data_IF_290867905991
#
_entry.id   IF_290867905991
#
_cell.length_a   1.000
_cell.length_b   1.000
_cell.length_c   1.000
_cell.angle_alpha   90.00
_cell.angle_beta   90.00
_cell.angle_gamma   90.00
#
_symmetry.space_group_name_H-M   'P 1'
#
loop_
_entity.id
_entity.type
_entity.pdbx_description
1 polymer ?
2 branched ?
3 non-polymer ?
4 non-polymer ?
5 non-polymer ?
6 non-polymer ?
7 non-polymer ?
8 water ?
#
# COMPACT_ATOMS: atom_id res chain seq x y z
N UNK A 1 -26.28 7.08 -1.66
CA UNK A 1 -27.23 5.94 -1.82
C UNK A 1 -27.53 5.33 -0.45
N UNK A 2 -28.76 4.87 -0.27
CA UNK A 2 -29.15 4.28 1.00
C UNK A 2 -28.35 3.02 1.28
N UNK A 3 -28.14 2.22 0.24
CA UNK A 3 -27.38 0.98 0.36
C UNK A 3 -26.17 1.01 -0.56
N UNK A 4 -25.10 0.34 -0.14
CA UNK A 4 -23.88 0.27 -0.93
C UNK A 4 -23.38 -1.17 -0.98
N UNK A 5 -22.90 -1.58 -2.15
CA UNK A 5 -22.37 -2.94 -2.33
C UNK A 5 -20.89 -2.95 -1.97
N UNK A 6 -20.59 -2.97 -0.67
CA UNK A 6 -19.21 -2.99 -0.22
C UNK A 6 -18.51 -4.29 -0.61
N UNK A 7 -19.28 -5.36 -0.67
CA UNK A 7 -18.77 -6.68 -1.03
C UNK A 7 -18.11 -6.70 -2.41
N UNK A 8 -18.81 -6.19 -3.41
CA UNK A 8 -18.29 -6.14 -4.76
C UNK A 8 -17.09 -5.19 -4.88
N UNK A 9 -17.14 -4.07 -4.18
CA UNK A 9 -16.04 -3.12 -4.20
C UNK A 9 -14.78 -3.79 -3.65
N UNK A 10 -14.94 -4.55 -2.57
CA UNK A 10 -13.81 -5.25 -1.97
C UNK A 10 -13.21 -6.21 -3.00
N UNK A 11 -14.06 -7.00 -3.64
CA UNK A 11 -13.60 -7.94 -4.64
C UNK A 11 -12.79 -7.23 -5.71
N UNK A 12 -13.32 -6.13 -6.24
CA UNK A 12 -12.63 -5.36 -7.27
C UNK A 12 -11.32 -4.76 -6.80
N UNK A 13 -11.31 -4.18 -5.60
CA UNK A 13 -10.10 -3.56 -5.06
C UNK A 13 -8.95 -4.56 -4.97
N UNK A 14 -9.28 -5.82 -4.70
CA UNK A 14 -8.26 -6.86 -4.60
C UNK A 14 -7.82 -7.26 -6.01
N UNK A 15 -8.79 -7.39 -6.91
CA UNK A 15 -8.52 -7.77 -8.29
C UNK A 15 -7.55 -6.81 -9.00
N UNK A 16 -7.63 -5.52 -8.65
CA UNK A 16 -6.77 -4.52 -9.26
C UNK A 16 -5.29 -4.91 -9.32
N UNK A 17 -4.81 -5.53 -8.25
CA UNK A 17 -3.40 -5.90 -8.20
C UNK A 17 -2.93 -6.77 -9.36
N UNK A 18 -3.84 -7.56 -9.94
CA UNK A 18 -3.48 -8.40 -11.08
C UNK A 18 -2.94 -7.53 -12.23
N UNK A 19 -3.46 -6.31 -12.36
CA UNK A 19 -3.04 -5.43 -13.44
C UNK A 19 -1.58 -4.99 -13.37
N UNK A 20 -1.00 -5.02 -12.18
CA UNK A 20 0.40 -4.60 -12.02
C UNK A 20 1.40 -5.72 -11.75
N UNK A 21 0.96 -6.98 -11.77
CA UNK A 21 1.89 -8.08 -11.55
C UNK A 21 3.02 -8.05 -12.56
N UNK A 22 4.22 -8.33 -12.08
CA UNK A 22 5.42 -8.31 -12.91
C UNK A 22 6.10 -9.68 -12.86
N UNK A 23 6.78 -10.03 -13.94
CA UNK A 23 7.49 -11.31 -13.97
C UNK A 23 6.92 -12.37 -14.90
N UNK A 24 7.61 -13.51 -15.04
CA UNK A 24 7.18 -14.60 -15.89
C UNK A 24 5.85 -15.25 -15.48
N UNK A 25 5.45 -15.08 -14.23
CA UNK A 25 4.20 -15.67 -13.76
C UNK A 25 3.08 -14.65 -13.62
N UNK A 26 3.32 -13.44 -14.11
CA UNK A 26 2.33 -12.37 -14.02
C UNK A 26 0.95 -12.75 -14.54
N UNK A 27 0.91 -13.55 -15.60
CA UNK A 27 -0.36 -13.94 -16.18
C UNK A 27 -1.05 -15.14 -15.55
N UNK A 28 -0.35 -15.81 -14.64
CA UNK A 28 -0.89 -16.98 -13.97
C UNK A 28 -2.05 -16.61 -13.03
N UNK A 29 -3.21 -17.22 -13.26
CA UNK A 29 -4.39 -16.94 -12.45
C UNK A 29 -4.70 -15.44 -12.42
N UNK A 30 -4.50 -14.78 -13.54
CA UNK A 30 -4.75 -13.34 -13.67
C UNK A 30 -6.12 -13.14 -14.31
N UNK A 31 -6.95 -12.28 -13.74
CA UNK A 31 -8.28 -12.03 -14.30
C UNK A 31 -8.28 -11.17 -15.56
N UNK A 32 -7.17 -10.48 -15.81
CA UNK A 32 -7.07 -9.63 -17.00
C UNK A 32 -6.38 -10.40 -18.13
N UNK A 33 -7.10 -10.67 -19.21
CA UNK A 33 -6.52 -11.41 -20.33
C UNK A 33 -5.46 -10.58 -21.06
N UNK A 34 -5.45 -9.27 -20.81
CA UNK A 34 -4.48 -8.40 -21.45
C UNK A 34 -3.12 -8.28 -20.74
N UNK A 35 -2.93 -9.08 -19.69
CA UNK A 35 -1.66 -9.08 -18.96
C UNK A 35 -0.93 -10.39 -19.20
N UNK A 36 0.39 -10.29 -19.40
CA UNK A 36 1.21 -11.47 -19.63
C UNK A 36 2.57 -11.31 -18.99
N UNK A 37 3.45 -12.27 -19.23
CA UNK A 37 4.81 -12.25 -18.69
C UNK A 37 5.56 -10.96 -19.09
N UNK A 38 6.32 -10.41 -18.16
CA UNK A 38 7.09 -9.19 -18.41
C UNK A 38 8.34 -9.08 -17.54
N UNK A 39 9.31 -8.28 -18.00
CA UNK A 39 10.56 -8.04 -17.28
C UNK A 39 11.05 -9.35 -16.65
N UNK A 40 11.12 -10.38 -17.48
CA UNK A 40 11.51 -11.71 -17.05
C UNK A 40 12.96 -11.97 -16.71
N UNK A 41 13.82 -10.96 -16.84
CA UNK A 41 15.23 -11.15 -16.51
C UNK A 41 15.69 -10.17 -15.43
N UNK A 42 14.74 -9.61 -14.70
CA UNK A 42 15.05 -8.66 -13.63
C UNK A 42 16.08 -9.27 -12.67
N UNK A 43 17.12 -8.50 -12.36
CA UNK A 43 18.14 -8.98 -11.46
C UNK A 43 19.37 -9.63 -12.11
N UNK A 44 19.27 -9.96 -13.39
CA UNK A 44 20.36 -10.59 -14.10
C UNK A 44 21.65 -9.77 -14.06
N UNK A 45 21.51 -8.44 -13.96
CA UNK A 45 22.67 -7.58 -13.92
C UNK A 45 23.50 -7.81 -12.66
N UNK A 46 22.87 -8.37 -11.63
CA UNK A 46 23.58 -8.65 -10.38
C UNK A 46 23.67 -10.14 -10.07
N UNK A 47 23.14 -10.97 -10.97
CA UNK A 47 23.21 -12.41 -10.77
C UNK A 47 22.23 -12.95 -9.73
N UNK A 48 21.09 -12.28 -9.57
CA UNK A 48 20.08 -12.72 -8.61
C UNK A 48 18.72 -12.66 -9.28
N UNK A 49 17.90 -13.69 -9.08
CA UNK A 49 16.56 -13.69 -9.68
C UNK A 49 15.70 -12.72 -8.90
N UNK A 50 15.42 -11.56 -9.50
CA UNK A 50 14.59 -10.54 -8.85
C UNK A 50 13.27 -10.31 -9.59
N UNK A 51 12.78 -11.35 -10.28
CA UNK A 51 11.52 -11.25 -11.01
C UNK A 51 10.37 -11.40 -10.02
N UNK A 52 9.19 -10.90 -10.40
CA UNK A 52 8.04 -10.99 -9.52
C UNK A 52 7.70 -9.64 -8.94
N UNK A 53 6.86 -9.61 -7.92
CA UNK A 53 6.50 -8.33 -7.34
C UNK A 53 5.54 -7.57 -8.24
N UNK A 54 5.41 -6.27 -8.03
CA UNK A 54 4.49 -5.46 -8.81
C UNK A 54 5.02 -4.13 -9.33
N UNK A 55 4.50 -3.71 -10.49
CA UNK A 55 4.86 -2.41 -11.05
C UNK A 55 4.26 -1.46 -10.03
N UNK A 56 4.95 -0.37 -9.74
CA UNK A 56 4.50 0.58 -8.73
C UNK A 56 3.17 1.28 -8.97
N UNK A 57 3.04 1.98 -10.09
CA UNK A 57 1.82 2.72 -10.37
C UNK A 57 1.34 2.55 -11.82
N UNK A 58 1.51 3.61 -12.60
CA UNK A 58 1.13 3.57 -14.00
C UNK A 58 2.39 3.25 -14.78
N UNK A 59 3.52 3.27 -14.08
CA UNK A 59 4.82 2.96 -14.66
C UNK A 59 5.18 1.52 -14.33
N UNK A 60 6.42 1.13 -14.64
CA UNK A 60 6.83 -0.25 -14.41
C UNK A 60 7.97 -0.50 -13.43
N UNK A 61 8.48 0.55 -12.81
CA UNK A 61 9.57 0.40 -11.85
C UNK A 61 9.02 -0.24 -10.58
N UNK A 62 9.87 -0.98 -9.88
CA UNK A 62 9.47 -1.59 -8.62
C UNK A 62 10.21 -0.84 -7.52
N UNK A 63 9.52 0.12 -6.89
CA UNK A 63 10.09 0.95 -5.83
C UNK A 63 9.90 0.27 -4.47
N UNK A 64 11.00 0.05 -3.77
CA UNK A 64 10.97 -0.63 -2.48
C UNK A 64 10.07 -0.16 -1.36
N UNK A 65 10.08 1.14 -1.06
CA UNK A 65 9.25 1.65 0.03
C UNK A 65 7.75 1.44 -0.21
N UNK A 66 7.23 1.92 -1.36
CA UNK A 66 5.81 1.70 -1.58
C UNK A 66 5.44 0.23 -1.77
N UNK A 67 6.38 -0.57 -2.27
CA UNK A 67 6.11 -2.00 -2.48
C UNK A 67 5.92 -2.66 -1.10
N UNK A 68 6.81 -2.35 -0.16
CA UNK A 68 6.71 -2.91 1.17
C UNK A 68 5.48 -2.43 1.92
N UNK A 69 5.25 -1.11 1.86
CA UNK A 69 4.10 -0.52 2.54
C UNK A 69 2.80 -1.18 2.08
N UNK A 70 2.64 -1.34 0.77
CA UNK A 70 1.43 -1.93 0.21
C UNK A 70 1.19 -3.36 0.67
N UNK A 71 2.25 -4.16 0.71
CA UNK A 71 2.12 -5.55 1.16
C UNK A 71 1.75 -5.60 2.63
N UNK A 72 2.29 -4.67 3.42
CA UNK A 72 2.02 -4.62 4.85
C UNK A 72 0.57 -4.23 5.13
N UNK A 73 0.08 -3.21 4.43
CA UNK A 73 -1.29 -2.75 4.62
C UNK A 73 -2.31 -3.80 4.16
N UNK A 74 -2.00 -4.50 3.07
CA UNK A 74 -2.90 -5.55 2.60
C UNK A 74 -2.90 -6.67 3.63
N UNK A 75 -1.72 -7.00 4.16
CA UNK A 75 -1.63 -8.04 5.17
C UNK A 75 -2.42 -7.66 6.42
N UNK A 76 -2.34 -6.38 6.79
CA UNK A 76 -3.03 -5.88 7.97
C UNK A 76 -4.55 -5.99 7.79
N UNK A 77 -5.00 -5.70 6.58
CA UNK A 77 -6.41 -5.77 6.24
C UNK A 77 -6.98 -7.17 6.51
N UNK A 78 -6.31 -8.19 5.99
CA UNK A 78 -6.75 -9.56 6.16
C UNK A 78 -6.68 -10.01 7.62
N UNK A 79 -5.66 -9.55 8.33
CA UNK A 79 -5.46 -9.91 9.73
C UNK A 79 -6.57 -9.37 10.64
N UNK A 80 -6.94 -8.10 10.45
CA UNK A 80 -7.96 -7.46 11.28
C UNK A 80 -9.41 -7.74 10.89
N UNK A 81 -9.68 -7.93 9.60
CA UNK A 81 -11.05 -8.17 9.13
C UNK A 81 -11.18 -9.46 8.33
N UNK A 82 -10.55 -10.53 8.82
CA UNK A 82 -10.57 -11.82 8.14
C UNK A 82 -11.97 -12.30 7.73
N UNK A 83 -12.91 -12.15 8.64
CA UNK A 83 -14.28 -12.58 8.41
C UNK A 83 -14.90 -11.87 7.19
N UNK A 84 -14.50 -10.61 6.96
CA UNK A 84 -15.02 -9.87 5.82
C UNK A 84 -14.58 -10.55 4.53
N UNK A 85 -13.37 -11.09 4.51
CA UNK A 85 -12.86 -11.77 3.32
C UNK A 85 -13.48 -13.16 3.17
N UNK A 86 -13.61 -13.88 4.28
CA UNK A 86 -14.20 -15.22 4.24
C UNK A 86 -15.65 -15.21 3.74
N UNK A 87 -16.48 -14.41 4.38
CA UNK A 87 -17.90 -14.33 4.02
C UNK A 87 -18.19 -13.85 2.59
N UNK A 88 -17.28 -13.09 2.00
CA UNK A 88 -17.48 -12.59 0.65
C UNK A 88 -16.76 -13.42 -0.40
N UNK A 89 -16.10 -14.49 0.04
CA UNK A 89 -15.38 -15.35 -0.88
C UNK A 89 -14.16 -14.71 -1.56
N UNK A 90 -13.46 -13.85 -0.84
CA UNK A 90 -12.28 -13.19 -1.38
C UNK A 90 -10.97 -13.58 -0.71
N UNK A 91 -11.04 -14.41 0.33
CA UNK A 91 -9.84 -14.82 1.03
C UNK A 91 -8.81 -15.49 0.13
N UNK A 92 -9.25 -16.40 -0.72
CA UNK A 92 -8.33 -17.10 -1.63
C UNK A 92 -7.54 -16.12 -2.51
N UNK A 93 -8.26 -15.27 -3.24
CA UNK A 93 -7.61 -14.29 -4.11
C UNK A 93 -6.68 -13.37 -3.30
N UNK A 94 -7.19 -12.84 -2.19
CA UNK A 94 -6.36 -11.97 -1.35
C UNK A 94 -5.04 -12.64 -0.98
N UNK A 95 -5.12 -13.87 -0.49
CA UNK A 95 -3.92 -14.61 -0.11
C UNK A 95 -2.99 -14.77 -1.31
N UNK A 96 -3.56 -14.88 -2.51
CA UNK A 96 -2.74 -15.01 -3.70
C UNK A 96 -2.02 -13.68 -3.99
N UNK A 97 -2.71 -12.55 -3.84
CA UNK A 97 -2.07 -11.26 -4.10
C UNK A 97 -0.92 -11.05 -3.10
N UNK A 98 -1.17 -11.42 -1.85
CA UNK A 98 -0.18 -11.29 -0.80
C UNK A 98 1.06 -12.15 -1.05
N UNK A 99 0.85 -13.41 -1.42
CA UNK A 99 1.98 -14.28 -1.67
C UNK A 99 2.82 -13.81 -2.86
N UNK A 100 2.19 -13.17 -3.85
CA UNK A 100 2.93 -12.69 -5.00
C UNK A 100 3.92 -11.63 -4.52
N UNK A 101 3.52 -10.91 -3.47
CA UNK A 101 4.36 -9.89 -2.87
C UNK A 101 5.48 -10.57 -2.09
N UNK A 102 5.12 -11.43 -1.15
CA UNK A 102 6.12 -12.10 -0.33
C UNK A 102 7.14 -12.96 -1.09
N UNK A 103 6.71 -13.67 -2.13
CA UNK A 103 7.66 -14.47 -2.92
C UNK A 103 8.77 -13.54 -3.44
N UNK A 104 8.40 -12.35 -3.87
CA UNK A 104 9.35 -11.37 -4.40
C UNK A 104 10.31 -10.89 -3.32
N UNK A 105 9.79 -10.62 -2.12
CA UNK A 105 10.63 -10.17 -1.02
C UNK A 105 11.65 -11.25 -0.65
N UNK A 106 11.22 -12.51 -0.65
CA UNK A 106 12.12 -13.61 -0.30
C UNK A 106 13.24 -13.75 -1.33
N UNK A 107 12.89 -13.63 -2.62
CA UNK A 107 13.89 -13.73 -3.67
C UNK A 107 14.89 -12.56 -3.62
N UNK A 108 14.44 -11.43 -3.09
CA UNK A 108 15.28 -10.24 -3.00
C UNK A 108 16.18 -10.29 -1.76
N UNK A 109 16.04 -11.35 -0.98
CA UNK A 109 16.81 -11.52 0.25
C UNK A 109 17.66 -12.80 0.11
N UNK A 110 18.65 -12.78 -0.80
CA UNK A 110 19.54 -13.92 -1.05
C UNK A 110 20.36 -14.42 0.15
N UNK A 111 20.68 -13.53 1.07
CA UNK A 111 21.42 -13.91 2.28
C UNK A 111 20.89 -13.05 3.44
N UNK A 112 21.26 -13.42 4.66
CA UNK A 112 20.77 -12.73 5.85
C UNK A 112 21.01 -11.22 5.97
N UNK A 113 22.01 -10.69 5.27
CA UNK A 113 22.28 -9.27 5.39
C UNK A 113 22.17 -8.48 4.08
N UNK A 114 21.40 -8.99 3.13
CA UNK A 114 21.24 -8.31 1.84
C UNK A 114 19.79 -8.25 1.39
N UNK A 115 19.38 -7.09 0.87
CA UNK A 115 18.03 -6.93 0.37
C UNK A 115 17.96 -5.94 -0.78
N UNK A 116 17.69 -6.44 -1.98
CA UNK A 116 17.56 -5.57 -3.15
C UNK A 116 16.15 -5.01 -3.08
N UNK A 117 16.00 -3.71 -3.32
CA UNK A 117 14.68 -3.12 -3.21
C UNK A 117 14.19 -2.19 -4.33
N UNK A 118 14.97 -2.07 -5.40
CA UNK A 118 14.51 -1.28 -6.54
C UNK A 118 15.01 -1.87 -7.84
N UNK A 119 14.07 -2.19 -8.73
CA UNK A 119 14.39 -2.74 -10.03
C UNK A 119 13.85 -1.71 -11.02
N UNK A 120 14.76 -1.14 -11.82
CA UNK A 120 14.36 -0.14 -12.80
C UNK A 120 14.84 1.25 -12.40
N UNK A 121 14.91 2.15 -13.38
CA UNK A 121 15.33 3.52 -13.13
C UNK A 121 14.15 4.39 -13.58
N UNK A 122 13.53 5.07 -12.62
CA UNK A 122 12.37 5.90 -12.91
C UNK A 122 12.39 6.87 -14.08
N UNK A 123 13.44 7.67 -14.19
CA UNK A 123 13.52 8.64 -15.28
C UNK A 123 13.46 8.00 -16.66
N UNK A 124 14.30 7.00 -16.90
CA UNK A 124 14.30 6.31 -18.19
C UNK A 124 13.00 5.52 -18.43
N UNK A 125 12.49 4.86 -17.38
CA UNK A 125 11.26 4.07 -17.49
C UNK A 125 10.08 4.93 -17.95
N UNK A 126 10.04 6.16 -17.44
CA UNK A 126 8.95 7.07 -17.77
C UNK A 126 9.00 7.64 -19.20
N UNK A 127 10.14 7.48 -19.88
CA UNK A 127 10.25 7.98 -21.24
C UNK A 127 9.65 6.93 -22.19
N UNK A 128 9.24 5.81 -21.61
CA UNK A 128 8.65 4.71 -22.37
C UNK A 128 7.14 4.62 -22.15
N UNK A 129 6.40 4.34 -23.22
CA UNK A 129 4.95 4.20 -23.10
C UNK A 129 4.49 3.06 -24.00
N UNK A 130 4.14 1.94 -23.37
CA UNK A 130 3.67 0.77 -24.09
C UNK A 130 3.39 -0.34 -23.11
N UNK A 131 3.15 -1.55 -23.62
CA UNK A 131 2.85 -2.68 -22.76
C UNK A 131 4.11 -3.14 -22.02
N UNK A 132 3.96 -3.51 -20.74
CA UNK A 132 5.16 -3.97 -20.01
C UNK A 132 5.74 -5.24 -20.63
N UNK A 133 4.89 -6.02 -21.28
CA UNK A 133 5.33 -7.26 -21.92
C UNK A 133 6.26 -7.00 -23.11
N UNK A 134 6.22 -5.77 -23.64
CA UNK A 134 7.04 -5.41 -24.78
C UNK A 134 8.20 -4.45 -24.47
N UNK A 135 8.38 -4.10 -23.20
CA UNK A 135 9.47 -3.20 -22.81
C UNK A 135 10.75 -4.01 -22.62
N UNK A 136 11.51 -4.16 -23.70
CA UNK A 136 12.75 -4.94 -23.69
C UNK A 136 13.95 -4.22 -23.08
N UNK A 137 15.00 -4.99 -22.80
CA UNK A 137 16.21 -4.44 -22.22
C UNK A 137 16.39 -4.82 -20.77
N UNK A 138 17.64 -4.90 -20.32
CA UNK A 138 17.92 -5.25 -18.95
C UNK A 138 17.71 -4.06 -18.01
N UNK A 139 16.88 -4.28 -16.98
CA UNK A 139 16.61 -3.24 -16.01
C UNK A 139 17.69 -3.30 -14.94
N UNK A 140 18.07 -2.13 -14.41
CA UNK A 140 19.11 -2.11 -13.37
C UNK A 140 18.56 -2.37 -11.97
N UNK A 141 19.29 -3.17 -11.20
CA UNK A 141 18.90 -3.43 -9.81
C UNK A 141 19.61 -2.26 -9.16
N UNK A 142 18.98 -1.10 -9.29
CA UNK A 142 19.52 0.17 -8.82
C UNK A 142 19.90 0.33 -7.35
N UNK A 143 19.07 -0.17 -6.44
CA UNK A 143 19.36 -0.03 -5.02
C UNK A 143 19.31 -1.33 -4.23
N UNK A 144 20.19 -1.43 -3.24
CA UNK A 144 20.29 -2.61 -2.40
C UNK A 144 20.67 -2.18 -1.00
N UNK A 145 20.09 -2.83 0.00
CA UNK A 145 20.40 -2.52 1.38
C UNK A 145 21.35 -3.60 1.89
N UNK A 146 22.39 -3.18 2.60
CA UNK A 146 23.37 -4.10 3.19
C UNK A 146 24.01 -3.39 4.39
N UNK A 147 24.93 -4.07 5.11
CA UNK A 147 25.57 -3.45 6.27
C UNK A 147 26.12 -2.03 6.08
N UNK A 148 26.50 -1.68 4.85
CA UNK A 148 27.05 -0.36 4.60
C UNK A 148 26.09 0.61 3.89
N UNK A 149 24.88 0.13 3.58
CA UNK A 149 23.89 0.97 2.91
C UNK A 149 22.54 0.83 3.61
N UNK A 150 22.16 1.84 4.41
CA UNK A 150 20.90 1.85 5.15
C UNK A 150 19.62 2.00 4.33
N UNK A 151 18.53 1.43 4.86
CA UNK A 151 17.20 1.50 4.24
C UNK A 151 16.21 0.99 5.29
N UNK A 152 16.36 1.52 6.51
CA UNK A 152 15.54 1.13 7.65
C UNK A 152 14.04 1.17 7.41
N UNK A 153 13.55 2.19 6.72
CA UNK A 153 12.11 2.27 6.46
C UNK A 153 11.65 1.18 5.50
N UNK A 154 12.35 1.02 4.38
CA UNK A 154 12.00 -0.01 3.41
C UNK A 154 12.09 -1.40 4.04
N UNK A 155 13.21 -1.67 4.72
CA UNK A 155 13.40 -2.96 5.36
C UNK A 155 12.31 -3.26 6.38
N UNK A 156 11.90 -2.25 7.14
CA UNK A 156 10.86 -2.44 8.15
C UNK A 156 9.48 -2.71 7.58
N UNK A 157 9.09 -1.97 6.55
CA UNK A 157 7.77 -2.21 5.96
C UNK A 157 7.72 -3.60 5.33
N UNK A 158 8.81 -4.01 4.70
CA UNK A 158 8.90 -5.33 4.10
C UNK A 158 8.83 -6.37 5.21
N UNK A 159 9.52 -6.11 6.32
CA UNK A 159 9.53 -7.01 7.46
C UNK A 159 8.10 -7.19 7.99
N UNK A 160 7.39 -6.09 8.17
CA UNK A 160 6.02 -6.13 8.67
C UNK A 160 5.13 -6.97 7.76
N UNK A 161 5.29 -6.78 6.46
CA UNK A 161 4.51 -7.52 5.47
C UNK A 161 4.75 -9.02 5.58
N UNK A 162 6.00 -9.38 5.85
CA UNK A 162 6.37 -10.79 5.97
C UNK A 162 5.86 -11.41 7.27
N UNK A 163 5.85 -10.63 8.34
CA UNK A 163 5.36 -11.13 9.61
C UNK A 163 3.85 -11.33 9.49
N UNK A 164 3.16 -10.35 8.92
CA UNK A 164 1.72 -10.46 8.75
C UNK A 164 1.37 -11.67 7.90
N UNK A 165 2.22 -12.02 6.94
CA UNK A 165 1.95 -13.19 6.10
C UNK A 165 2.10 -14.44 6.96
N UNK A 166 3.08 -14.45 7.86
CA UNK A 166 3.24 -15.60 8.75
C UNK A 166 1.95 -15.78 9.55
N UNK A 167 1.45 -14.67 10.08
CA UNK A 167 0.21 -14.68 10.88
C UNK A 167 -1.02 -15.08 10.07
N UNK A 168 -1.08 -14.65 8.82
CA UNK A 168 -2.22 -14.96 7.96
C UNK A 168 -2.11 -16.29 7.21
N UNK A 169 -0.89 -16.83 7.13
CA UNK A 169 -0.67 -18.06 6.37
C UNK A 169 -0.29 -19.34 7.13
N UNK A 170 0.08 -19.22 8.40
CA UNK A 170 0.51 -20.40 9.16
C UNK A 170 -0.48 -21.55 9.28
N UNK A 171 -1.76 -21.29 9.03
CA UNK A 171 -2.76 -22.36 9.11
C UNK A 171 -3.00 -22.97 7.74
N UNK A 172 -2.26 -22.49 6.75
CA UNK A 172 -2.38 -23.00 5.38
C UNK A 172 -1.11 -23.74 4.98
N UNK A 173 0.02 -23.04 5.10
CA UNK A 173 1.33 -23.61 4.79
C UNK A 173 2.27 -23.07 5.86
N UNK A 174 2.36 -23.79 6.98
CA UNK A 174 3.19 -23.37 8.11
C UNK A 174 4.67 -23.27 7.77
N UNK A 175 5.15 -24.07 6.83
CA UNK A 175 6.56 -24.03 6.44
C UNK A 175 6.84 -22.71 5.74
N UNK A 176 6.01 -22.37 4.76
CA UNK A 176 6.18 -21.12 4.02
C UNK A 176 6.03 -19.95 4.99
N UNK A 177 5.05 -20.03 5.88
CA UNK A 177 4.81 -18.98 6.84
C UNK A 177 6.06 -18.70 7.68
N UNK A 178 6.76 -19.76 8.09
CA UNK A 178 7.97 -19.59 8.89
C UNK A 178 9.11 -19.02 8.07
N UNK A 179 9.12 -19.32 6.76
CA UNK A 179 10.16 -18.77 5.91
C UNK A 179 9.99 -17.25 5.89
N UNK A 180 8.74 -16.81 5.89
CA UNK A 180 8.41 -15.39 5.90
C UNK A 180 8.84 -14.76 7.23
N UNK A 181 8.50 -15.40 8.33
CA UNK A 181 8.87 -14.87 9.65
C UNK A 181 10.38 -14.80 9.82
N UNK A 182 11.10 -15.83 9.36
CA UNK A 182 12.56 -15.81 9.47
C UNK A 182 13.13 -14.63 8.71
N UNK A 183 12.63 -14.39 7.51
CA UNK A 183 13.09 -13.27 6.70
C UNK A 183 12.73 -11.96 7.37
N UNK A 184 11.52 -11.89 7.93
CA UNK A 184 11.05 -10.68 8.61
C UNK A 184 11.99 -10.32 9.76
N UNK A 185 12.40 -11.33 10.51
CA UNK A 185 13.30 -11.11 11.64
C UNK A 185 14.63 -10.53 11.14
N UNK A 186 15.17 -11.09 10.06
CA UNK A 186 16.44 -10.63 9.53
C UNK A 186 16.40 -9.23 8.92
N UNK A 187 15.34 -8.91 8.18
CA UNK A 187 15.22 -7.59 7.57
C UNK A 187 15.12 -6.52 8.66
N UNK A 188 14.40 -6.84 9.73
CA UNK A 188 14.23 -5.92 10.85
C UNK A 188 15.61 -5.67 11.49
N UNK A 189 16.36 -6.76 11.70
CA UNK A 189 17.69 -6.66 12.30
C UNK A 189 18.56 -5.73 11.46
N UNK A 190 18.53 -5.89 10.15
CA UNK A 190 19.31 -5.04 9.25
C UNK A 190 18.92 -3.59 9.43
N UNK A 191 17.62 -3.33 9.48
CA UNK A 191 17.11 -1.98 9.62
C UNK A 191 17.53 -1.24 10.88
N UNK A 192 17.59 -1.94 12.02
CA UNK A 192 17.99 -1.26 13.24
C UNK A 192 19.51 -1.24 13.41
N UNK A 193 20.22 -2.04 12.63
CA UNK A 193 21.68 -2.10 12.68
C UNK A 193 22.31 -0.83 12.09
N UNK A 194 21.89 -0.47 10.87
CA UNK A 194 22.38 0.72 10.18
C UNK A 194 21.13 1.56 9.90
N UNK A 195 20.92 2.61 10.70
CA UNK A 195 19.73 3.44 10.58
C UNK A 195 19.79 4.60 9.60
N UNK A 196 18.86 4.60 8.66
CA UNK A 196 18.78 5.64 7.66
C UNK A 196 17.71 5.27 6.64
N UNK A 197 17.09 6.26 6.00
CA UNK A 197 16.06 5.96 5.02
C UNK A 197 16.69 5.40 3.76
N UNK A 198 15.95 4.55 3.06
CA UNK A 198 16.45 3.97 1.84
C UNK A 198 16.34 4.97 0.70
N UNK A 199 16.80 4.57 -0.48
CA UNK A 199 16.76 5.41 -1.66
C UNK A 199 15.55 5.13 -2.54
N UNK A 200 14.99 6.19 -3.10
CA UNK A 200 13.84 6.07 -3.97
C UNK A 200 13.86 7.14 -5.05
N UNK A 201 15.06 7.63 -5.37
CA UNK A 201 15.21 8.67 -6.38
C UNK A 201 14.34 9.88 -6.01
N UNK A 202 13.91 10.64 -7.01
CA UNK A 202 13.09 11.82 -6.72
C UNK A 202 11.63 11.42 -6.58
N UNK A 203 11.32 10.19 -6.97
CA UNK A 203 9.95 9.67 -6.95
C UNK A 203 9.45 9.32 -5.56
N UNK A 204 10.30 8.68 -4.77
CA UNK A 204 9.91 8.31 -3.41
C UNK A 204 10.98 8.75 -2.43
N UNK A 205 10.97 10.05 -2.14
CA UNK A 205 11.93 10.62 -1.21
C UNK A 205 11.39 10.46 0.21
N UNK A 206 12.06 9.61 0.98
CA UNK A 206 11.66 9.32 2.34
C UNK A 206 12.20 10.35 3.33
N UNK A 207 11.49 10.51 4.45
CA UNK A 207 11.86 11.46 5.47
C UNK A 207 11.88 10.87 6.87
N UNK A 208 11.45 9.62 7.02
CA UNK A 208 11.41 9.01 8.36
C UNK A 208 11.53 7.49 8.36
N UNK A 209 12.13 6.95 9.41
CA UNK A 209 12.25 5.50 9.53
C UNK A 209 11.91 4.98 10.93
N UNK A 210 11.95 5.88 11.92
CA UNK A 210 11.61 5.47 13.27
C UNK A 210 10.20 4.93 13.33
N UNK A 211 9.32 5.53 12.53
CA UNK A 211 7.93 5.10 12.47
C UNK A 211 7.84 3.67 11.96
N UNK A 212 8.63 3.36 10.93
CA UNK A 212 8.62 2.05 10.33
C UNK A 212 9.22 0.95 11.24
N UNK A 213 10.33 1.27 11.90
CA UNK A 213 10.96 0.31 12.82
C UNK A 213 9.98 -0.08 13.92
N UNK A 214 9.31 0.91 14.51
CA UNK A 214 8.35 0.64 15.58
C UNK A 214 7.23 -0.26 15.08
N UNK A 215 6.68 0.09 13.92
CA UNK A 215 5.61 -0.68 13.28
C UNK A 215 6.01 -2.15 13.09
N UNK A 216 7.16 -2.37 12.46
CA UNK A 216 7.65 -3.74 12.20
C UNK A 216 7.85 -4.50 13.51
N UNK A 217 8.34 -3.79 14.53
CA UNK A 217 8.58 -4.41 15.82
C UNK A 217 7.31 -4.89 16.49
N UNK A 218 6.21 -4.13 16.37
CA UNK A 218 4.96 -4.55 17.02
C UNK A 218 4.43 -5.86 16.44
N UNK A 219 4.61 -6.06 15.13
CA UNK A 219 4.15 -7.30 14.50
C UNK A 219 5.01 -8.48 14.92
N UNK A 220 6.31 -8.25 15.06
CA UNK A 220 7.21 -9.30 15.48
C UNK A 220 6.86 -9.73 16.90
N UNK A 221 6.37 -8.80 17.72
CA UNK A 221 5.96 -9.14 19.08
C UNK A 221 4.71 -10.01 19.01
N UNK A 222 3.74 -9.59 18.20
CA UNK A 222 2.51 -10.34 18.06
C UNK A 222 2.79 -11.79 17.63
N UNK A 223 3.74 -11.96 16.72
CA UNK A 223 4.09 -13.29 16.23
C UNK A 223 4.93 -14.15 17.18
N UNK A 224 5.86 -13.52 17.89
CA UNK A 224 6.76 -14.25 18.78
C UNK A 224 6.50 -14.17 20.27
N UNK A 225 5.84 -13.10 20.71
CA UNK A 225 5.54 -12.88 22.11
C UNK A 225 6.81 -12.50 22.89
N UNK A 226 7.84 -12.10 22.15
CA UNK A 226 9.11 -11.68 22.74
C UNK A 226 8.99 -10.17 22.97
N UNK A 227 8.81 -9.78 24.23
CA UNK A 227 8.64 -8.37 24.57
C UNK A 227 9.82 -7.45 24.28
N UNK A 228 10.97 -8.02 23.89
CA UNK A 228 12.13 -7.20 23.58
C UNK A 228 11.82 -6.34 22.34
N UNK A 229 10.93 -6.84 21.49
CA UNK A 229 10.53 -6.10 20.29
C UNK A 229 9.77 -4.83 20.68
N UNK A 230 9.00 -4.90 21.77
CA UNK A 230 8.24 -3.73 22.20
C UNK A 230 9.17 -2.70 22.84
N UNK A 231 10.24 -3.18 23.48
CA UNK A 231 11.20 -2.29 24.09
C UNK A 231 11.85 -1.49 22.96
N UNK A 232 12.16 -2.17 21.85
CA UNK A 232 12.75 -1.51 20.68
C UNK A 232 11.77 -0.48 20.15
N UNK A 233 10.55 -0.93 19.89
CA UNK A 233 9.49 -0.11 19.34
C UNK A 233 9.26 1.22 20.05
N UNK A 234 9.20 1.20 21.38
CA UNK A 234 8.98 2.43 22.12
C UNK A 234 10.11 3.43 21.95
N UNK A 235 11.33 2.95 21.77
CA UNK A 235 12.48 3.84 21.60
C UNK A 235 12.56 4.38 20.18
N UNK A 236 12.29 3.53 19.19
CA UNK A 236 12.36 3.94 17.79
C UNK A 236 11.28 4.95 17.38
N UNK A 237 10.06 4.76 17.86
CA UNK A 237 8.98 5.68 17.47
C UNK A 237 9.22 7.11 17.92
N UNK A 238 10.20 7.31 18.81
CA UNK A 238 10.50 8.66 19.29
C UNK A 238 11.82 9.20 18.75
N UNK A 239 12.44 8.49 17.83
CA UNK A 239 13.70 8.94 17.24
C UNK A 239 13.52 10.24 16.48
N UNK A 240 14.42 11.19 16.72
CA UNK A 240 14.34 12.47 16.03
C UNK A 240 13.30 13.41 16.58
N UNK A 241 12.43 12.91 17.45
CA UNK A 241 11.40 13.74 18.05
C UNK A 241 12.03 14.85 18.89
N UNK A 242 11.60 16.09 18.66
CA UNK A 242 12.13 17.24 19.37
C UNK A 242 11.02 17.94 20.18
N UNK A 243 9.86 17.31 20.22
CA UNK A 243 8.70 17.85 20.93
C UNK A 243 8.78 17.66 22.44
N UNK A 244 7.88 18.33 23.16
CA UNK A 244 7.82 18.25 24.61
C UNK A 244 7.36 16.85 25.01
N UNK A 245 8.04 16.23 25.98
CA UNK A 245 7.67 14.90 26.43
C UNK A 245 7.49 13.92 25.27
N UNK A 246 8.14 14.19 24.15
CA UNK A 246 8.05 13.32 22.98
C UNK A 246 6.62 13.22 22.44
N UNK A 247 5.83 14.29 22.61
CA UNK A 247 4.46 14.28 22.13
C UNK A 247 4.42 14.07 20.62
N UNK A 248 3.53 13.17 20.19
CA UNK A 248 3.38 12.85 18.78
C UNK A 248 2.04 13.38 18.28
N UNK A 249 2.12 14.37 17.40
CA UNK A 249 0.93 14.98 16.83
C UNK A 249 1.06 14.97 15.31
N UNK A 250 0.65 13.86 14.72
CA UNK A 250 0.74 13.70 13.27
C UNK A 250 -0.44 14.35 12.57
N UNK A 251 -0.17 15.37 11.77
CA UNK A 251 -1.20 16.08 11.03
C UNK A 251 -1.36 15.49 9.62
N UNK A 252 -0.84 14.30 9.41
CA UNK A 252 -0.94 13.65 8.12
C UNK A 252 -1.76 12.38 8.32
N UNK A 253 -1.37 11.29 7.65
CA UNK A 253 -2.08 10.03 7.80
C UNK A 253 -1.18 8.88 7.38
N UNK A 254 -1.70 7.66 7.49
CA UNK A 254 -0.95 6.48 7.10
C UNK A 254 -0.63 6.55 5.62
N UNK A 255 0.64 6.41 5.26
CA UNK A 255 1.05 6.41 3.86
C UNK A 255 2.46 5.80 3.77
N UNK A 256 2.93 5.54 2.56
CA UNK A 256 4.23 4.91 2.37
C UNK A 256 5.41 5.55 3.13
N UNK A 257 5.35 6.86 3.35
CA UNK A 257 6.43 7.55 4.05
C UNK A 257 6.16 7.81 5.53
N UNK A 258 4.90 7.78 5.95
CA UNK A 258 4.54 8.06 7.34
C UNK A 258 3.68 7.00 8.01
N UNK A 259 4.29 6.24 8.91
CA UNK A 259 3.57 5.18 9.62
C UNK A 259 3.49 5.41 11.12
N UNK A 260 3.58 6.68 11.53
CA UNK A 260 3.51 7.00 12.96
C UNK A 260 2.16 6.74 13.60
N UNK A 261 1.07 6.89 12.86
CA UNK A 261 -0.26 6.66 13.43
C UNK A 261 -0.53 5.15 13.62
N UNK A 262 -0.29 4.35 12.56
CA UNK A 262 -0.54 2.90 12.75
C UNK A 262 0.35 2.33 13.86
N UNK A 263 1.60 2.78 13.89
CA UNK A 263 2.55 2.31 14.90
C UNK A 263 2.05 2.69 16.29
N UNK A 264 1.53 3.91 16.42
CA UNK A 264 1.00 4.39 17.70
C UNK A 264 -0.24 3.59 18.09
N UNK A 265 -1.08 3.26 17.12
CA UNK A 265 -2.28 2.49 17.39
C UNK A 265 -1.94 1.13 18.00
N UNK A 266 -1.01 0.41 17.39
CA UNK A 266 -0.63 -0.90 17.89
C UNK A 266 0.03 -0.81 19.26
N UNK A 267 0.86 0.20 19.46
CA UNK A 267 1.52 0.37 20.75
C UNK A 267 0.50 0.70 21.84
N UNK A 268 -0.57 1.38 21.47
CA UNK A 268 -1.62 1.71 22.43
C UNK A 268 -2.27 0.41 22.89
N UNK A 269 -2.56 -0.48 21.95
CA UNK A 269 -3.18 -1.76 22.26
C UNK A 269 -2.27 -2.68 23.08
N UNK A 270 -1.01 -2.73 22.68
CA UNK A 270 -0.01 -3.59 23.32
C UNK A 270 0.53 -3.12 24.67
N UNK A 271 0.70 -1.80 24.83
CA UNK A 271 1.25 -1.26 26.08
C UNK A 271 0.21 -0.57 26.95
N UNK A 272 -0.88 -0.12 26.33
CA UNK A 272 -1.92 0.59 27.06
C UNK A 272 -1.53 1.98 27.53
N UNK A 273 -0.33 2.44 27.15
CA UNK A 273 0.15 3.75 27.57
C UNK A 273 -0.62 4.95 27.02
N UNK A 274 -0.75 5.98 27.85
CA UNK A 274 -1.46 7.19 27.47
C UNK A 274 -0.77 7.97 26.35
N UNK A 275 0.55 7.97 26.33
CA UNK A 275 1.29 8.70 25.29
C UNK A 275 0.82 8.29 23.90
N UNK A 276 0.58 7.00 23.71
CA UNK A 276 0.14 6.49 22.42
C UNK A 276 -1.35 6.75 22.17
N UNK A 277 -2.16 6.68 23.22
CA UNK A 277 -3.58 6.95 23.10
C UNK A 277 -3.75 8.42 22.72
N UNK A 278 -2.88 9.28 23.27
CA UNK A 278 -2.94 10.70 22.96
C UNK A 278 -2.59 10.94 21.49
N UNK A 279 -1.56 10.26 21.00
CA UNK A 279 -1.16 10.42 19.61
C UNK A 279 -2.30 10.06 18.67
N UNK A 280 -2.89 8.88 18.90
CA UNK A 280 -4.00 8.43 18.08
C UNK A 280 -5.19 9.39 18.15
N UNK A 281 -5.54 9.82 19.35
CA UNK A 281 -6.65 10.75 19.52
C UNK A 281 -6.38 12.09 18.85
N UNK A 282 -5.15 12.58 18.87
CA UNK A 282 -4.83 13.85 18.23
C UNK A 282 -5.09 13.75 16.72
N UNK A 283 -4.56 12.70 16.10
CA UNK A 283 -4.73 12.53 14.66
C UNK A 283 -6.18 12.40 14.26
N UNK A 284 -6.97 11.68 15.06
CA UNK A 284 -8.38 11.52 14.77
C UNK A 284 -9.09 12.86 14.94
N UNK A 285 -8.79 13.58 16.02
CA UNK A 285 -9.40 14.88 16.25
C UNK A 285 -9.02 15.87 15.16
N UNK A 286 -7.76 15.80 14.73
CA UNK A 286 -7.26 16.69 13.68
C UNK A 286 -8.06 16.48 12.38
N UNK A 287 -8.28 15.22 12.00
CA UNK A 287 -9.02 14.93 10.79
C UNK A 287 -10.50 15.32 10.91
N UNK A 288 -11.04 15.26 12.12
CA UNK A 288 -12.44 15.62 12.32
C UNK A 288 -12.77 17.07 11.98
N UNK A 289 -11.90 18.00 12.37
CA UNK A 289 -12.17 19.42 12.12
C UNK A 289 -11.09 20.30 11.50
N UNK A 290 -9.85 19.83 11.51
CA UNK A 290 -8.74 20.62 10.97
C UNK A 290 -8.43 20.35 9.50
N UNK A 291 -8.72 19.13 9.03
CA UNK A 291 -8.47 18.79 7.64
C UNK A 291 -9.58 19.38 6.78
N UNK A 292 -9.20 20.03 5.68
CA UNK A 292 -10.16 20.65 4.77
C UNK A 292 -11.20 19.67 4.22
N UNK A 293 -12.46 20.10 4.20
CA UNK A 293 -13.54 19.26 3.67
C UNK A 293 -14.15 19.98 2.47
N UNK A 294 -14.20 19.31 1.34
CA UNK A 294 -14.77 19.90 0.12
C UNK A 294 -16.27 20.05 0.30
N UNK A 295 -16.91 20.87 -0.56
CA UNK A 295 -18.36 21.04 -0.46
C UNK A 295 -19.06 19.68 -0.54
N UNK A 296 -18.47 18.77 -1.30
CA UNK A 296 -19.03 17.45 -1.46
C UNK A 296 -18.85 16.48 -0.29
N UNK A 297 -18.14 16.92 0.75
CA UNK A 297 -17.95 16.06 1.91
C UNK A 297 -16.66 15.24 2.00
N UNK A 298 -15.76 15.44 1.05
CA UNK A 298 -14.49 14.71 1.05
C UNK A 298 -13.43 15.40 1.88
N UNK A 299 -12.73 14.63 2.72
CA UNK A 299 -11.65 15.16 3.54
C UNK A 299 -10.48 15.30 2.58
N UNK A 300 -10.04 16.53 2.35
CA UNK A 300 -8.97 16.84 1.41
C UNK A 300 -7.63 17.14 2.10
N UNK A 301 -6.73 16.16 2.16
CA UNK A 301 -5.44 16.35 2.82
C UNK A 301 -4.43 17.12 1.97
N UNK A 302 -4.31 16.74 0.70
CA UNK A 302 -3.38 17.38 -0.23
C UNK A 302 -3.86 17.18 -1.66
N UNK A 303 -3.16 17.75 -2.62
CA UNK A 303 -3.57 17.66 -4.03
C UNK A 303 -3.28 16.37 -4.79
N UNK A 304 -2.22 15.64 -4.41
CA UNK A 304 -1.88 14.42 -5.12
C UNK A 304 -2.38 13.17 -4.40
N UNK A 305 -3.13 12.33 -5.12
CA UNK A 305 -3.66 11.11 -4.52
C UNK A 305 -4.49 11.42 -3.29
N UNK A 306 -5.40 12.37 -3.42
CA UNK A 306 -6.24 12.78 -2.31
C UNK A 306 -7.15 11.67 -1.76
N UNK A 307 -7.67 10.81 -2.63
CA UNK A 307 -8.55 9.73 -2.18
C UNK A 307 -7.77 8.64 -1.45
N UNK A 308 -6.53 8.43 -1.87
CA UNK A 308 -5.64 7.45 -1.24
C UNK A 308 -5.51 7.83 0.23
N UNK A 309 -5.40 9.14 0.50
CA UNK A 309 -5.28 9.61 1.88
C UNK A 309 -6.57 9.43 2.68
N UNK A 310 -7.70 9.77 2.08
CA UNK A 310 -9.00 9.63 2.77
C UNK A 310 -9.30 8.17 3.15
N UNK A 311 -8.97 7.25 2.23
CA UNK A 311 -9.21 5.83 2.46
C UNK A 311 -8.27 5.27 3.54
N UNK A 312 -7.02 5.73 3.53
CA UNK A 312 -6.02 5.27 4.49
C UNK A 312 -6.39 5.69 5.92
N UNK A 313 -6.77 6.95 6.09
CA UNK A 313 -7.16 7.43 7.42
C UNK A 313 -8.42 6.69 7.88
N UNK A 314 -9.37 6.48 6.97
CA UNK A 314 -10.60 5.77 7.30
C UNK A 314 -10.36 4.31 7.75
N UNK A 315 -9.41 3.64 7.12
CA UNK A 315 -9.08 2.26 7.48
C UNK A 315 -8.54 2.19 8.92
N UNK A 316 -7.66 3.13 9.26
CA UNK A 316 -7.08 3.17 10.60
C UNK A 316 -8.20 3.31 11.62
N UNK A 317 -9.12 4.25 11.37
CA UNK A 317 -10.24 4.47 12.26
C UNK A 317 -11.11 3.21 12.43
N UNK A 318 -11.33 2.47 11.35
CA UNK A 318 -12.16 1.27 11.46
C UNK A 318 -11.47 0.16 12.27
N UNK A 319 -10.15 0.05 12.16
CA UNK A 319 -9.42 -0.96 12.93
C UNK A 319 -9.57 -0.56 14.39
N UNK A 320 -9.40 0.72 14.67
CA UNK A 320 -9.52 1.27 16.02
C UNK A 320 -10.90 1.01 16.63
N UNK A 321 -11.94 1.15 15.82
CA UNK A 321 -13.32 0.95 16.28
C UNK A 321 -13.67 -0.47 16.71
N UNK A 322 -12.89 -1.46 16.31
CA UNK A 322 -13.16 -2.84 16.69
C UNK A 322 -13.21 -3.01 18.21
N UNK A 323 -12.30 -2.36 18.91
CA UNK A 323 -12.26 -2.45 20.36
C UNK A 323 -12.77 -1.17 21.01
N UNK A 324 -12.79 -0.08 20.24
CA UNK A 324 -13.25 1.21 20.74
C UNK A 324 -14.37 1.76 19.85
N UNK A 325 -15.61 1.33 20.08
CA UNK A 325 -16.75 1.79 19.28
C UNK A 325 -16.95 3.30 19.35
N UNK A 326 -16.56 4.01 18.29
CA UNK A 326 -16.69 5.46 18.24
C UNK A 326 -17.55 5.84 17.04
N UNK A 327 -18.81 6.14 17.29
CA UNK A 327 -19.74 6.49 16.21
C UNK A 327 -19.28 7.66 15.34
N UNK A 328 -18.58 8.62 15.92
CA UNK A 328 -18.12 9.77 15.14
C UNK A 328 -17.10 9.28 14.11
N UNK A 329 -16.32 8.28 14.48
CA UNK A 329 -15.32 7.73 13.57
C UNK A 329 -15.96 6.82 12.53
N UNK A 330 -17.00 6.09 12.92
CA UNK A 330 -17.69 5.22 11.98
C UNK A 330 -18.40 6.05 10.92
N UNK A 331 -18.97 7.18 11.34
CA UNK A 331 -19.66 8.06 10.41
C UNK A 331 -18.69 8.72 9.43
N UNK A 332 -17.55 9.20 9.92
CA UNK A 332 -16.58 9.85 9.04
C UNK A 332 -16.02 8.86 8.03
N UNK A 333 -15.68 7.66 8.50
CA UNK A 333 -15.14 6.63 7.63
C UNK A 333 -16.13 6.23 6.55
N UNK A 334 -17.39 6.05 6.93
CA UNK A 334 -18.42 5.65 6.00
C UNK A 334 -18.65 6.71 4.92
N UNK A 335 -18.59 7.99 5.31
CA UNK A 335 -18.79 9.06 4.35
C UNK A 335 -17.67 9.11 3.31
N UNK A 336 -16.45 8.86 3.73
CA UNK A 336 -15.31 8.87 2.80
C UNK A 336 -15.41 7.70 1.84
N UNK A 337 -15.77 6.52 2.35
CA UNK A 337 -15.90 5.34 1.51
C UNK A 337 -17.01 5.55 0.48
N UNK A 338 -18.19 5.94 0.97
CA UNK A 338 -19.33 6.17 0.09
C UNK A 338 -19.06 7.26 -0.94
N UNK A 339 -18.21 8.22 -0.59
CA UNK A 339 -17.88 9.30 -1.53
C UNK A 339 -17.10 8.65 -2.68
N UNK A 340 -16.13 7.80 -2.31
CA UNK A 340 -15.31 7.11 -3.31
C UNK A 340 -16.17 6.22 -4.19
N UNK A 341 -17.16 5.58 -3.59
CA UNK A 341 -18.05 4.67 -4.31
C UNK A 341 -19.04 5.35 -5.25
N UNK A 342 -19.22 6.66 -5.12
CA UNK A 342 -20.14 7.34 -6.03
C UNK A 342 -20.96 8.49 -5.45
N UNK A 343 -20.99 8.63 -4.13
CA UNK A 343 -21.75 9.71 -3.49
C UNK A 343 -20.93 11.00 -3.54
N UNK A 344 -20.92 11.66 -4.68
CA UNK A 344 -20.16 12.91 -4.83
C UNK A 344 -20.74 13.82 -5.91
N UNK A 345 -20.35 15.10 -5.90
CA UNK A 345 -20.83 16.09 -6.88
C UNK A 345 -20.53 15.73 -8.33
N UNK A 346 -19.53 14.87 -8.55
CA UNK A 346 -19.17 14.47 -9.90
C UNK A 346 -19.98 13.25 -10.31
N UNK A 347 -20.78 12.73 -9.39
CA UNK A 347 -21.61 11.55 -9.68
C UNK A 347 -20.80 10.48 -10.40
N UNK A 348 -19.66 10.09 -9.83
CA UNK A 348 -18.84 9.07 -10.46
C UNK A 348 -18.14 8.20 -9.43
N UNK A 349 -17.96 6.93 -9.78
CA UNK A 349 -17.26 6.01 -8.90
C UNK A 349 -15.79 6.29 -9.13
N UNK A 350 -15.03 6.43 -8.05
CA UNK A 350 -13.61 6.68 -8.19
C UNK A 350 -12.83 5.37 -8.28
N UNK A 351 -13.57 4.26 -8.26
CA UNK A 351 -12.99 2.92 -8.39
C UNK A 351 -13.37 2.47 -9.82
N UNK A 352 -12.37 2.38 -10.70
CA UNK A 352 -12.61 1.98 -12.07
C UNK A 352 -13.25 0.59 -12.16
N UNK A 353 -14.26 0.46 -13.01
CA UNK A 353 -14.92 -0.83 -13.17
C UNK A 353 -15.99 -1.12 -12.14
N UNK A 354 -16.21 -0.17 -11.23
CA UNK A 354 -17.21 -0.33 -10.20
C UNK A 354 -18.19 0.83 -10.27
N UNK A 355 -19.44 0.57 -9.96
CA UNK A 355 -20.45 1.62 -9.98
C UNK A 355 -20.71 2.16 -11.36
N UNK A 356 -20.59 3.47 -11.55
CA UNK A 356 -20.84 4.05 -12.86
C UNK A 356 -20.03 5.30 -13.14
N UNK A 357 -19.98 5.68 -14.41
CA UNK A 357 -19.30 6.89 -14.82
C UNK A 357 -17.87 7.02 -14.27
N UNK A 358 -17.07 5.96 -14.41
CA UNK A 358 -15.70 5.99 -13.90
C UNK A 358 -14.66 6.59 -14.84
N UNK A 359 -13.44 6.76 -14.34
CA UNK A 359 -12.34 7.33 -15.12
C UNK A 359 -12.08 6.50 -16.37
N UNK A 360 -12.03 7.15 -17.54
CA UNK A 360 -11.78 6.44 -18.78
C UNK A 360 -10.38 6.68 -19.32
N UNK A 361 -9.66 7.62 -18.70
CA UNK A 361 -8.29 7.95 -19.11
C UNK A 361 -7.30 7.71 -17.96
N UNK A 362 -7.23 6.46 -17.45
CA UNK A 362 -6.29 6.21 -16.35
C UNK A 362 -4.83 6.33 -16.80
N UNK A 363 -3.98 6.86 -15.93
CA UNK A 363 -2.56 6.99 -16.25
C UNK A 363 -1.95 5.64 -15.89
N UNK A 364 -2.18 4.65 -16.76
CA UNK A 364 -1.67 3.31 -16.55
C UNK A 364 -1.28 2.74 -17.91
N UNK A 365 0.00 2.49 -18.11
CA UNK A 365 0.49 1.98 -19.39
C UNK A 365 -0.18 0.71 -19.91
N UNK A 366 -0.23 -0.36 -19.09
CA UNK A 366 -0.85 -1.59 -19.56
C UNK A 366 -2.33 -1.44 -19.93
N UNK A 367 -3.10 -0.79 -19.05
CA UNK A 367 -4.52 -0.60 -19.32
C UNK A 367 -4.76 0.32 -20.51
N UNK A 368 -3.98 1.39 -20.62
CA UNK A 368 -4.12 2.34 -21.73
C UNK A 368 -4.06 1.58 -23.04
N UNK A 369 -3.04 0.72 -23.16
CA UNK A 369 -2.88 -0.11 -24.34
C UNK A 369 -2.40 0.54 -25.63
N UNK A 370 -1.97 1.80 -25.57
CA UNK A 370 -1.47 2.49 -26.76
C UNK A 370 -0.02 2.92 -26.55
N UNK A 371 0.55 3.62 -27.53
CA UNK A 371 1.92 4.11 -27.44
C UNK A 371 1.96 5.63 -27.61
N UNK A 372 3.15 6.22 -27.52
CA UNK A 372 3.30 7.67 -27.68
C UNK A 372 3.09 8.08 -29.13
N UNK A 373 3.17 7.11 -30.03
CA UNK A 373 3.01 7.32 -31.48
C UNK A 373 2.41 8.67 -31.87
N UNK A 374 1.15 8.67 -32.27
CA UNK A 374 0.45 9.89 -32.67
C UNK A 374 -0.25 10.49 -31.46
N UNK A 375 0.32 10.27 -30.28
CA UNK A 375 -0.32 10.76 -29.08
C UNK A 375 -1.53 9.90 -28.85
N UNK A 376 -1.43 8.64 -29.28
CA UNK A 376 -2.53 7.68 -29.13
C UNK A 376 -2.80 7.47 -27.65
N UNK A 377 -1.76 7.65 -26.85
CA UNK A 377 -1.86 7.47 -25.39
C UNK A 377 -2.89 8.41 -24.77
N UNK A 378 -3.43 9.33 -25.58
CA UNK A 378 -4.44 10.27 -25.09
C UNK A 378 -5.84 9.72 -25.27
N UNK A 379 -5.97 8.68 -26.07
CA UNK A 379 -7.27 8.05 -26.32
C UNK A 379 -7.73 7.30 -25.08
N UNK A 380 -9.04 7.00 -24.98
CA UNK A 380 -9.55 6.27 -23.82
C UNK A 380 -8.85 4.93 -23.68
N UNK A 381 -8.51 4.56 -22.45
CA UNK A 381 -7.83 3.29 -22.18
C UNK A 381 -8.53 2.15 -22.91
N UNK A 382 -7.73 1.28 -23.52
CA UNK A 382 -8.24 0.14 -24.27
C UNK A 382 -8.83 -0.95 -23.38
N UNK A 383 -8.29 -1.08 -22.17
CA UNK A 383 -8.75 -2.11 -21.24
C UNK A 383 -9.32 -1.54 -19.94
N UNK A 384 -10.19 -2.34 -19.30
CA UNK A 384 -10.82 -1.94 -18.05
C UNK A 384 -9.94 -2.31 -16.85
N UNK A 385 -9.45 -1.29 -16.15
CA UNK A 385 -8.59 -1.46 -14.99
C UNK A 385 -9.46 -1.65 -13.74
N UNK A 386 -10.20 -2.75 -13.73
CA UNK A 386 -11.11 -3.06 -12.64
C UNK A 386 -10.51 -2.93 -11.24
N UNK A 387 -11.19 -2.15 -10.39
CA UNK A 387 -10.77 -1.95 -9.02
C UNK A 387 -9.76 -0.87 -8.69
N UNK A 388 -9.23 -0.18 -9.70
CA UNK A 388 -8.24 0.85 -9.42
C UNK A 388 -8.82 2.15 -8.84
N UNK A 389 -8.24 2.60 -7.73
CA UNK A 389 -8.66 3.85 -7.11
C UNK A 389 -7.81 4.93 -7.77
N UNK A 390 -8.44 5.93 -8.38
CA UNK A 390 -7.67 6.99 -9.03
C UNK A 390 -7.32 8.11 -8.06
N UNK A 391 -6.45 9.01 -8.49
CA UNK A 391 -6.04 10.12 -7.64
C UNK A 391 -7.22 10.85 -7.02
N UNK A 392 -8.15 11.31 -7.85
CA UNK A 392 -9.31 12.00 -7.32
C UNK A 392 -9.53 13.41 -7.85
N UNK A 393 -10.53 14.11 -7.32
CA UNK A 393 -10.89 15.49 -7.69
C UNK A 393 -10.09 16.57 -6.98
N UNK A 394 -10.33 17.83 -7.35
CA UNK A 394 -9.65 18.94 -6.69
C UNK A 394 -10.48 19.28 -5.47
N UNK A 395 -10.10 20.33 -4.74
CA UNK A 395 -10.85 20.67 -3.55
C UNK A 395 -12.25 21.22 -3.80
N UNK A 396 -12.63 21.31 -5.08
CA UNK A 396 -13.96 21.79 -5.48
C UNK A 396 -14.79 20.60 -5.99
N UNK A 397 -14.29 19.38 -5.75
CA UNK A 397 -14.97 18.16 -6.17
C UNK A 397 -14.99 17.96 -7.69
N UNK A 398 -14.17 18.73 -8.40
CA UNK A 398 -14.10 18.61 -9.86
C UNK A 398 -13.05 17.59 -10.28
N UNK A 399 -13.40 16.75 -11.25
CA UNK A 399 -12.48 15.74 -11.75
C UNK A 399 -12.14 15.97 -13.21
N UNK A 400 -10.84 15.98 -13.51
CA UNK A 400 -10.37 16.17 -14.89
C UNK A 400 -9.92 14.82 -15.43
N UNK A 401 -10.75 14.23 -16.28
CA UNK A 401 -10.44 12.92 -16.85
C UNK A 401 -9.46 12.98 -18.02
N UNK A 402 -8.17 13.13 -17.70
CA UNK A 402 -7.12 13.20 -18.72
C UNK A 402 -5.84 12.50 -18.26
N UNK A 403 -5.32 11.63 -19.12
CA UNK A 403 -4.10 10.88 -18.81
C UNK A 403 -2.89 11.76 -18.48
N UNK A 404 -2.86 12.98 -19.02
CA UNK A 404 -1.74 13.88 -18.75
C UNK A 404 -1.80 14.45 -17.34
N UNK A 405 -3.00 14.58 -16.79
CA UNK A 405 -3.18 15.11 -15.45
C UNK A 405 -2.96 13.96 -14.47
N UNK A 406 -1.70 13.62 -14.22
CA UNK A 406 -1.36 12.51 -13.31
C UNK A 406 -2.03 12.67 -11.95
N UNK A 407 -2.09 13.92 -11.48
CA UNK A 407 -2.69 14.22 -10.18
C UNK A 407 -4.09 13.65 -10.03
N UNK A 408 -4.85 13.67 -11.11
CA UNK A 408 -6.22 13.16 -11.10
C UNK A 408 -6.36 11.70 -11.53
N UNK A 409 -5.64 11.31 -12.56
CA UNK A 409 -5.76 9.98 -13.14
C UNK A 409 -4.77 8.85 -12.85
N UNK A 410 -3.72 9.08 -12.10
CA UNK A 410 -2.84 7.95 -11.90
C UNK A 410 -3.37 7.01 -10.81
N UNK A 411 -2.90 5.77 -10.84
CA UNK A 411 -3.29 4.75 -9.87
C UNK A 411 -1.98 4.19 -9.31
N UNK A 412 -2.05 3.47 -8.20
CA UNK A 412 -0.84 2.92 -7.62
C UNK A 412 -1.13 1.87 -6.57
N UNK A 413 -0.13 1.03 -6.29
CA UNK A 413 -0.26 -0.01 -5.29
C UNK A 413 -0.62 0.59 -3.93
N UNK A 414 0.09 1.65 -3.53
CA UNK A 414 -0.18 2.25 -2.23
C UNK A 414 -1.58 2.82 -2.12
N UNK A 415 -2.14 3.25 -3.26
CA UNK A 415 -3.49 3.80 -3.29
C UNK A 415 -4.50 2.70 -2.91
N UNK A 416 -4.45 1.58 -3.63
CA UNK A 416 -5.36 0.47 -3.38
C UNK A 416 -5.16 -0.32 -2.08
N UNK A 417 -3.96 -0.28 -1.53
CA UNK A 417 -3.72 -1.01 -0.29
C UNK A 417 -4.69 -0.54 0.81
N UNK A 418 -4.76 0.76 1.00
CA UNK A 418 -5.65 1.31 2.02
C UNK A 418 -7.13 1.12 1.68
N UNK A 419 -7.44 1.06 0.38
CA UNK A 419 -8.81 0.88 -0.06
C UNK A 419 -9.33 -0.52 0.31
N UNK A 420 -8.52 -1.54 0.06
CA UNK A 420 -8.93 -2.90 0.39
C UNK A 420 -9.25 -2.98 1.88
N UNK A 421 -8.36 -2.39 2.68
CA UNK A 421 -8.53 -2.39 4.12
C UNK A 421 -9.79 -1.68 4.60
N UNK A 422 -10.04 -0.49 4.08
CA UNK A 422 -11.22 0.26 4.50
C UNK A 422 -12.51 -0.43 4.04
N UNK A 423 -12.47 -1.06 2.87
CA UNK A 423 -13.65 -1.76 2.38
C UNK A 423 -13.92 -3.02 3.23
N UNK A 424 -12.86 -3.70 3.65
CA UNK A 424 -13.04 -4.89 4.47
C UNK A 424 -13.66 -4.47 5.80
N UNK A 425 -13.27 -3.27 6.27
CA UNK A 425 -13.79 -2.75 7.51
C UNK A 425 -15.24 -2.32 7.35
N UNK A 426 -15.58 -1.75 6.20
CA UNK A 426 -16.95 -1.30 5.95
C UNK A 426 -17.91 -2.49 5.99
N UNK A 427 -17.45 -3.62 5.47
CA UNK A 427 -18.26 -4.83 5.45
C UNK A 427 -18.58 -5.30 6.87
N UNK A 428 -17.57 -5.25 7.74
CA UNK A 428 -17.73 -5.67 9.13
C UNK A 428 -18.72 -4.81 9.91
N UNK A 429 -18.57 -3.49 9.81
CA UNK A 429 -19.41 -2.56 10.55
C UNK A 429 -20.74 -2.16 9.93
N UNK A 430 -20.79 -2.08 8.60
CA UNK A 430 -22.01 -1.66 7.93
C UNK A 430 -22.71 -2.79 7.18
N UNK A 431 -22.09 -3.97 7.19
CA UNK A 431 -22.68 -5.12 6.52
C UNK A 431 -22.37 -5.19 5.04
X LIG B 1 6.82 13.57 -18.60
X LIG B 1 6.89 12.37 -17.65
X LIG B 1 5.61 11.53 -17.74
X LIG B 1 5.34 11.15 -19.21
X LIG B 1 4.02 10.43 -19.40
X LIG B 1 6.52 13.08 -20.02
X LIG B 1 6.38 14.18 -20.86
X LIG B 1 8.05 14.27 -18.59
X LIG B 1 7.07 12.82 -16.32
X LIG B 1 5.76 10.32 -16.96
X LIG B 1 5.29 12.35 -20.03
X LIG B 1 2.93 11.23 -18.98
X LIG B 2 4.97 8.74 -15.36
X LIG B 2 4.19 8.59 -14.05
X LIG B 2 4.70 9.59 -13.01
X LIG B 2 4.69 11.01 -13.60
X LIG B 2 5.27 12.03 -12.65
X LIG B 2 4.96 10.20 -15.84
X LIG B 2 4.36 7.92 -16.36
X LIG B 2 4.33 7.27 -13.56
X LIG B 2 3.86 9.56 -11.87
X LIG B 2 5.48 11.05 -14.81
X LIG B 2 6.63 11.74 -12.32
X LIG C 1 8.60 6.55 7.29
X LIG D 1 6.92 -6.21 -15.26
X LIG E 1 -24.76 6.54 -0.23
X LIG F 1 2.83 10.20 -4.10
X LIG F 1 1.83 11.24 -3.78
X LIG F 1 4.17 10.71 -3.75
X LIG F 1 2.77 9.90 -5.55
X LIG F 1 2.53 8.97 -3.34
X LIG G 1 -11.16 10.05 19.18
X LIG G 1 -12.31 9.70 18.23
X LIG G 1 -11.52 11.07 20.26
X LIG G 1 -12.26 12.27 19.57
X LIG H 1 4.83 12.86 5.42
X LIG H 1 5.88 11.79 5.77
X LIG H 1 4.04 13.38 6.64
X LIG H 1 5.06 13.97 7.67
X LIG I 1 4.04 15.30 0.01
X LIG I 1 2.79 15.11 -0.88
X LIG I 1 3.91 14.68 1.42
X LIG I 1 4.30 13.17 1.32
#
# INVERSE_FOLDING_TARGET
AGTHDYSTALKDSIIFFDANKCGPQAGENNVFDWRGACHTTDGSDVGVDLTGGYHDAGDHVKFGLPQGYSAAILGWSLYEFKESFDATGNTTKMLQQLKYFTDYFLKSHPNSTTFYYQVGEGNADHTYWGAPEEQTGQRPSLYKADPSSPASDILSETSAALTLMYLNYKNIDSAYATKCLNAAKELYAMGKANQGVGNGQSFYQATSFGDDLAWAATWLYTATNDSTYITDAEQFITLGNTMNENKMQDKWTMCWDDMYVPAALRLAQITGKQIYKDAIEFNFNYWKTQVTTTPGGLKWLSNWGVLRYAAAESMVMLVYCKQNPDQSLLDLAKKQVDYILGDNPANMSYIIGYGSNWCIHPHHRAANGYTYANGDNAKPAKHLLTGALVGGPDQNDKFLDDANQYQYTEVALDYNAGLVGVLAGAIKFFGGTIVNPPVKK
BGC C2 C3 C4 C5 C6 C1 O1 O2 O3 O4 O5 O6
BGC C2 C3 C4 C5 C6 C1 O2 O3 O4 O5 O6
CA CA
ZN ZN
NI NI
SO4 S O1 O2 O3 O4
EDO C1 O1 C2 O2
EDO C1 O1 C2 O2
EDO C1 O1 C2 O2
#
